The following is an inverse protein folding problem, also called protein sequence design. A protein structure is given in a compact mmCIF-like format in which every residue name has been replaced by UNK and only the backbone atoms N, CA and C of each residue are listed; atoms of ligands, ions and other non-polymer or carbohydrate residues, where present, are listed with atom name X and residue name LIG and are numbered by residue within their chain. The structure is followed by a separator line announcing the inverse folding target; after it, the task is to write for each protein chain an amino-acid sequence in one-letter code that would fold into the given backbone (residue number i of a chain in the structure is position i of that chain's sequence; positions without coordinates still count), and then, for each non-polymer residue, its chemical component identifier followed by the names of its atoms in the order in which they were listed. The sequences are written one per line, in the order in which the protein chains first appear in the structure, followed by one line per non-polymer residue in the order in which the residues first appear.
data_IF_425165689596
#
_entry.id   IF_425165689596
#
_cell.length_a   1.000
_cell.length_b   1.000
_cell.length_c   1.000
_cell.angle_alpha   90.00
_cell.angle_beta   90.00
_cell.angle_gamma   90.00
#
_symmetry.space_group_name_H-M   'P 1'
#
loop_
_entity.id
_entity.type
_entity.pdbx_description
1 polymer ?
#
# COMPACT_ATOMS: atom_id res chain seq x y z
N UNK A 1 -15.61 -3.96 -20.69
CA UNK A 1 -16.07 -4.35 -19.38
C UNK A 1 -15.17 -5.17 -18.79
N UNK A 2 -15.00 -5.07 -17.00
CA UNK A 2 -13.58 -5.90 -16.50
C UNK A 2 -14.40 -6.51 -15.95
N UNK A 3 -14.83 -7.94 -16.11
CA UNK A 3 -15.18 -8.87 -14.83
C UNK A 3 -15.53 -8.83 -13.40
N UNK A 4 -15.86 -9.20 -12.77
CA UNK A 4 -15.66 -8.99 -11.46
C UNK A 4 -14.45 -9.54 -11.27
N UNK A 5 -13.74 -9.12 -10.16
CA UNK A 5 -12.33 -9.04 -9.79
C UNK A 5 -12.17 -9.49 -8.50
N UNK A 6 -11.47 -10.77 -7.84
CA UNK A 6 -11.08 -10.40 -6.26
C UNK A 6 -9.61 -9.84 -6.62
N UNK A 7 -10.11 -9.28 -5.36
CA UNK A 7 -8.80 -8.46 -4.50
C UNK A 7 -8.77 -8.84 -3.38
N UNK A 8 -7.28 -8.26 -2.74
CA UNK A 8 -7.08 -8.37 -1.30
C UNK A 8 -6.77 -7.14 -0.71
N UNK A 9 -7.74 -7.27 0.31
CA UNK A 9 -8.16 -5.94 1.54
C UNK A 9 -7.66 -6.51 2.50
N UNK A 10 -7.67 -5.57 3.55
CA UNK A 10 -6.12 -5.94 4.58
C UNK A 10 -7.68 -6.91 5.45
N UNK A 11 -8.66 -7.40 5.23
CA UNK A 11 -9.53 -8.11 6.23
C UNK A 11 -9.54 -9.61 5.28
N UNK A 12 -8.72 -9.96 4.05
CA UNK A 12 -8.96 -10.64 3.34
C UNK A 12 -9.59 -10.40 1.82
N UNK A 13 -9.87 -11.29 1.20
CA UNK A 13 -10.56 -11.49 -0.12
C UNK A 13 -11.30 -10.60 -0.78
N UNK A 14 -11.57 -9.58 -1.31
CA UNK A 14 -12.73 -9.00 -1.57
C UNK A 14 -13.32 -8.81 -3.12
N UNK A 15 -14.57 -9.45 -3.57
CA UNK A 15 -14.67 -9.20 -4.84
C UNK A 15 -15.42 -7.67 -5.56
N UNK A 16 -14.82 -7.51 -6.28
CA UNK A 16 -15.03 -5.97 -6.61
C UNK A 16 -15.16 -6.15 -8.42
N UNK A 17 -15.88 -5.29 -8.57
CA UNK A 17 -16.38 -4.75 -10.72
C UNK A 17 -16.34 -3.13 -10.76
N UNK A 18 -15.53 -3.39 -11.30
CA UNK A 18 -16.32 -1.98 -12.71
C UNK A 18 -17.50 -1.36 -12.61
N UNK A 19 -18.67 -1.55 -12.57
CA UNK A 19 -20.36 -1.14 -12.63
C UNK A 19 -20.63 -0.97 -11.06
N UNK A 20 -19.93 -1.87 -10.17
CA UNK A 20 -19.99 -1.34 -7.92
C UNK A 20 -18.80 -0.23 -7.53
N UNK A 21 -18.06 -0.12 -8.38
CA UNK A 21 -17.08 0.82 -7.38
C UNK A 21 -17.31 2.49 -8.32
N UNK A 22 -17.46 2.32 -6.72
CA UNK A 22 -17.79 4.19 -6.70
C UNK A 22 -16.46 4.97 -7.47
N UNK A 23 -15.54 4.81 -6.59
CA UNK A 23 -13.80 5.46 -6.55
C UNK A 23 -12.99 4.75 -6.03
N UNK A 24 -11.52 4.81 -6.38
CA UNK A 24 -10.55 4.03 -5.95
C UNK A 24 -9.53 5.11 -5.41
N UNK A 25 -9.35 5.20 -3.77
CA UNK A 25 -7.98 6.02 -3.78
C UNK A 25 -6.58 5.14 -3.57
N UNK A 26 -5.69 5.54 -4.54
CA UNK A 26 -4.97 4.31 -4.63
C UNK A 26 -3.18 4.62 -3.30
N UNK A 27 -3.70 5.93 -2.86
CA UNK A 27 -2.79 6.43 -2.15
C UNK A 27 -3.03 7.04 -1.21
N UNK A 28 -3.21 6.55 -0.08
CA UNK A 28 -3.99 7.60 1.15
C UNK A 28 -3.32 7.08 2.41
N UNK A 29 -2.98 7.81 3.73
CA UNK A 29 -3.19 7.66 4.57
C UNK A 29 -4.00 7.40 6.26
N UNK A 30 -4.60 6.46 6.49
CA UNK A 30 -5.15 6.13 7.52
C UNK A 30 -4.78 6.33 8.80
N UNK A 31 -3.99 6.12 9.41
CA UNK A 31 -3.37 5.91 10.61
C UNK A 31 -1.72 5.85 10.64
N UNK A 32 -1.38 6.75 11.26
CA UNK A 32 0.10 6.80 10.95
C UNK A 32 0.62 7.72 12.16
N UNK A 33 1.91 7.52 12.68
CA UNK A 33 2.84 8.36 13.75
C UNK A 33 4.06 8.83 13.90
N UNK A 34 3.54 9.48 12.29
CA UNK A 34 5.01 10.36 11.66
C UNK A 34 5.42 11.43 12.10
N UNK A 35 4.60 11.96 12.54
CA UNK A 35 4.79 13.80 13.42
C UNK A 35 5.72 13.46 14.68
N UNK A 36 5.34 12.26 15.75
CA UNK A 36 5.72 11.92 16.84
C UNK A 36 7.04 11.09 16.73
N UNK A 37 7.06 10.57 15.73
CA UNK A 37 8.69 9.70 15.30
C UNK A 37 9.62 10.76 14.93
N UNK A 38 9.14 11.75 14.48
CA UNK A 38 10.40 12.99 13.47
C UNK A 38 10.28 13.95 14.84
N UNK A 39 9.80 14.05 16.11
CA UNK A 39 9.88 14.69 17.55
C UNK A 39 9.12 14.17 18.43
N UNK A 40 10.31 13.43 19.00
CA UNK A 40 10.13 12.73 19.83
C UNK A 40 10.08 13.62 21.27
N UNK A 41 9.19 14.24 22.04
CA UNK A 41 9.44 15.27 22.83
C UNK A 41 8.07 14.53 24.48
N UNK A 42 8.49 14.98 25.60
CA UNK A 42 8.19 14.12 26.52
C UNK A 42 6.56 15.31 26.50
N UNK A 43 6.70 16.44 25.89
CA UNK A 43 5.28 17.18 25.70
C UNK A 43 4.31 16.23 24.60
N UNK A 44 4.99 15.75 24.19
CA UNK A 44 4.62 15.66 22.63
C UNK A 44 3.20 14.49 22.67
N UNK A 45 3.16 13.19 24.33
CA UNK A 45 2.27 12.76 24.61
C UNK A 45 0.57 13.47 25.51
N UNK A 46 1.09 14.67 25.83
CA UNK A 46 1.00 14.95 27.33
C UNK A 46 -0.49 16.41 26.43
N UNK A 47 -0.27 16.81 25.04
CA UNK A 47 -0.61 18.01 24.33
C UNK A 47 -2.10 17.10 23.89
N UNK A 48 -3.04 18.10 24.26
CA UNK A 48 -3.84 17.92 23.40
C UNK A 48 -4.08 17.60 21.80
N UNK A 49 -4.65 16.34 21.33
CA UNK A 49 -4.11 16.26 19.76
C UNK A 49 -5.43 16.97 18.97
N UNK A 50 -6.23 18.16 19.10
CA UNK A 50 -7.24 18.90 18.88
C UNK A 50 -6.14 19.68 18.28
N UNK A 51 -6.78 20.34 17.13
CA UNK A 51 -6.53 21.90 16.53
C UNK A 51 -7.79 22.86 16.22
N UNK A 52 -7.03 23.80 16.48
CA UNK A 52 -8.14 24.79 16.68
C UNK A 52 -8.30 25.57 15.30
N UNK A 53 -8.89 25.98 14.67
CA UNK A 53 -9.45 27.00 13.10
C UNK A 53 -8.73 28.14 13.22
N UNK A 54 -7.86 28.36 14.23
CA UNK A 54 -7.09 29.85 14.56
C UNK A 54 -5.49 29.76 13.98
N UNK A 55 -5.54 28.52 14.58
CA UNK A 55 -4.06 27.76 14.05
C UNK A 55 -3.99 27.12 12.79
N UNK A 56 -4.96 26.99 12.13
CA UNK A 56 -4.75 26.59 10.41
C UNK A 56 -3.75 27.00 9.65
N UNK A 57 -3.57 28.29 10.07
CA UNK A 57 -2.37 29.08 8.86
C UNK A 57 -1.05 29.11 9.41
N UNK A 58 -0.89 28.90 10.77
CA UNK A 58 0.09 27.84 11.24
C UNK A 58 0.88 26.45 11.23
N UNK A 59 -0.05 26.03 10.80
CA UNK A 59 -0.49 24.43 10.90
C UNK A 59 -0.15 23.40 9.10
N UNK A 60 -0.23 24.66 8.32
CA UNK A 60 -0.32 25.22 6.99
C UNK A 60 1.14 26.07 6.54
N UNK A 61 1.72 26.87 7.32
CA UNK A 61 2.74 27.24 6.75
C UNK A 61 3.99 26.75 7.69
N UNK A 62 3.95 25.69 8.29
CA UNK A 62 4.94 24.94 9.48
C UNK A 62 4.21 23.18 9.82
N UNK A 63 4.10 22.29 8.79
CA UNK A 63 3.36 21.25 8.90
C UNK A 63 3.91 20.08 10.11
N UNK A 64 5.72 20.60 9.58
CA UNK A 64 6.37 19.56 10.47
C UNK A 64 6.69 20.09 11.99
N UNK A 65 6.94 21.36 11.91
CA UNK A 65 7.17 21.66 13.63
C UNK A 65 6.03 22.79 14.22
N UNK A 66 4.91 22.97 13.64
CA UNK A 66 3.37 23.73 14.26
C UNK A 66 3.48 22.49 15.58
N UNK A 67 3.33 22.73 16.71
CA UNK A 67 3.07 22.43 17.60
C UNK A 67 3.51 20.60 17.84
N UNK A 68 4.99 20.69 17.68
CA UNK A 68 6.06 19.26 17.81
C UNK A 68 5.19 18.11 16.75
N UNK A 69 4.81 18.63 15.54
CA UNK A 69 4.11 17.47 14.33
C UNK A 69 2.98 17.20 14.86
N UNK A 70 1.89 18.00 15.61
CA UNK A 70 0.46 17.13 15.54
C UNK A 70 -0.19 17.24 14.49
N UNK A 71 -0.02 18.32 13.14
CA UNK A 71 -0.92 18.35 11.85
C UNK A 71 -0.13 16.62 11.14
N UNK A 72 1.05 16.02 11.10
CA UNK A 72 1.60 14.93 10.47
C UNK A 72 1.01 13.64 11.63
N UNK A 73 0.32 13.99 12.25
CA UNK A 73 -0.23 12.88 13.58
C UNK A 73 -1.45 12.44 13.46
N UNK A 74 -1.77 11.00 12.68
CA UNK A 74 -3.06 10.75 12.64
C UNK A 74 -3.23 9.34 13.20
N UNK A 75 -3.56 9.51 14.73
CA UNK A 75 -3.65 8.18 15.50
C UNK A 75 -5.06 8.09 15.67
N UNK A 76 -5.84 8.75 15.72
CA UNK A 76 -6.95 8.86 16.49
C UNK A 76 -8.36 7.96 15.54
N UNK A 77 -8.06 6.81 16.18
CA UNK A 77 -9.43 6.33 15.34
C UNK A 77 -10.71 6.33 14.71
N UNK A 78 -11.27 7.44 15.83
CA UNK A 78 -12.60 8.29 15.50
C UNK A 78 -12.43 9.17 14.55
N UNK A 79 -11.51 10.02 14.39
CA UNK A 79 -11.50 11.15 13.57
C UNK A 79 -11.47 10.33 12.37
N UNK A 80 -10.09 9.05 11.92
CA UNK A 80 -9.92 8.61 10.92
C UNK A 80 -11.34 7.67 10.48
N UNK A 81 -11.97 6.96 11.30
CA UNK A 81 -13.02 6.41 10.72
C UNK A 81 -14.31 7.63 10.01
N UNK A 82 -14.69 8.88 10.76
CA UNK A 82 -15.65 9.55 10.40
C UNK A 82 -15.35 9.97 9.36
N UNK A 83 -14.15 10.27 9.04
CA UNK A 83 -13.60 11.04 8.04
C UNK A 83 -13.87 10.11 6.65
N UNK A 84 -13.61 8.39 6.88
CA UNK A 84 -14.14 7.95 5.57
C UNK A 84 -15.32 7.01 5.87
N UNK A 85 -16.27 7.06 6.86
CA UNK A 85 -17.46 7.07 7.18
C UNK A 85 -18.70 7.88 5.81
N UNK A 86 -17.81 9.50 5.65
CA UNK A 86 -18.74 10.48 4.69
C UNK A 86 -18.22 9.82 2.94
N UNK A 87 -17.20 8.50 3.21
CA UNK A 87 -17.79 7.80 1.43
C UNK A 87 -18.69 7.07 1.47
N UNK A 88 -19.67 6.69 2.21
CA UNK A 88 -20.37 5.59 2.74
C UNK A 88 -21.56 6.20 1.56
N UNK A 89 -21.61 4.93 0.57
CA UNK A 89 -22.39 4.99 -0.77
C UNK A 89 -22.91 3.30 -1.08
N UNK A 90 -24.00 3.57 -1.80
CA UNK A 90 -24.71 2.07 -2.72
C UNK A 90 -23.60 1.03 -2.96
N UNK A 91 -22.63 2.01 -3.50
CA UNK A 91 -21.44 1.40 -4.13
C UNK A 91 -20.52 1.53 -3.54
N UNK A 92 -18.89 0.44 -3.92
CA UNK A 92 -18.01 -0.14 -3.38
C UNK A 92 -17.32 1.17 -2.94
N UNK A 93 -16.43 1.37 -2.02
CA UNK A 93 -15.40 2.55 -2.63
C UNK A 93 -14.02 1.80 -1.86
N UNK A 94 -13.10 1.69 -2.65
CA UNK A 94 -11.02 1.21 -2.36
C UNK A 94 -10.27 2.54 -1.97
N UNK A 95 -9.99 2.17 -1.05
CA UNK A 95 -8.47 3.03 -0.26
C UNK A 95 -7.69 1.90 0.11
N UNK A 96 -6.32 2.27 -0.70
CA UNK A 96 -5.30 1.97 -0.56
C UNK A 96 -4.33 2.79 0.65
N UNK A 97 -3.80 2.51 1.83
CA UNK A 97 -3.30 2.74 2.73
C UNK A 97 -1.86 2.28 2.71
N UNK A 98 -1.45 3.29 2.28
CA UNK A 98 0.74 3.35 1.93
C UNK A 98 1.28 3.74 3.16
N UNK A 99 0.51 3.45 4.61
CA UNK A 99 1.33 3.97 5.75
C UNK A 99 2.07 2.79 5.95
N UNK A 100 3.68 2.13 6.18
CA UNK A 100 4.22 1.84 6.12
C UNK A 100 4.56 1.13 7.70
N UNK A 101 5.31 0.58 7.91
CA UNK A 101 5.55 -0.09 9.30
C UNK A 101 6.12 0.84 10.70
N UNK A 102 7.41 1.64 9.48
CA UNK A 102 8.23 2.60 10.12
C UNK A 102 7.17 4.28 10.62
N UNK A 103 6.79 4.36 9.72
CA UNK A 103 5.88 5.64 10.14
C UNK A 103 4.78 5.10 11.10
N UNK A 104 4.43 3.94 11.93
CA UNK A 104 3.14 3.67 12.50
C UNK A 104 4.31 3.43 14.01
N UNK A 105 3.83 4.02 15.32
CA UNK A 105 4.57 4.07 16.73
C UNK A 105 3.67 3.05 17.13
N UNK A 106 4.68 2.17 17.73
CA UNK A 106 3.83 0.61 18.26
C UNK A 106 3.08 0.07 16.95
N UNK A 107 3.83 -0.42 15.86
CA UNK A 107 3.34 -1.00 14.49
C UNK A 107 2.14 -1.92 14.82
N UNK A 108 2.13 -3.18 15.91
CA UNK A 108 1.22 -3.84 16.15
C UNK A 108 0.09 -3.28 16.73
N UNK A 109 0.25 -1.92 17.42
CA UNK A 109 -1.23 -1.61 18.05
C UNK A 109 -1.72 -0.69 17.05
N UNK A 110 -1.12 -0.33 16.00
CA UNK A 110 -2.02 1.01 14.82
C UNK A 110 -2.58 0.03 14.06
N UNK A 111 -1.83 -0.88 13.41
CA UNK A 111 -2.75 -2.20 12.85
C UNK A 111 -3.82 -2.46 13.01
N UNK A 112 -3.83 -3.03 14.59
CA UNK A 112 -5.33 -3.40 14.76
C UNK A 112 -5.93 -2.37 15.04
N UNK A 113 -5.71 -1.26 15.05
CA UNK A 113 -6.57 -0.12 15.27
C UNK A 113 -7.37 -0.10 13.50
N UNK A 114 -6.28 -0.07 13.10
CA UNK A 114 -6.72 -0.24 10.95
C UNK A 114 -7.59 -1.45 10.87
N UNK A 115 -7.40 -2.41 11.19
CA UNK A 115 -8.27 -3.68 11.23
C UNK A 115 -9.65 -3.37 11.85
N UNK A 116 -9.58 -2.80 12.92
CA UNK A 116 -10.81 -2.10 13.55
C UNK A 116 -11.72 -1.16 12.74
N UNK A 117 -11.24 -0.51 12.17
CA UNK A 117 -11.83 0.93 11.08
C UNK A 117 -11.89 0.17 10.18
N UNK A 118 -11.40 -0.72 9.70
CA UNK A 118 -11.76 -1.75 8.42
C UNK A 118 -12.71 -2.41 8.90
N UNK A 119 -12.58 -3.34 9.93
CA UNK A 119 -14.43 -4.47 10.21
C UNK A 119 -15.33 -3.11 10.15
N UNK A 120 -15.28 -2.36 10.77
CA UNK A 120 -16.55 -1.34 10.67
C UNK A 120 -17.04 -0.55 9.11
N UNK A 121 -15.84 -0.34 8.73
CA UNK A 121 -16.34 0.08 7.56
C UNK A 121 -16.95 -0.73 6.00
N UNK A 122 -16.35 -2.11 6.44
CA UNK A 122 -17.00 -3.62 5.33
C UNK A 122 -18.31 -3.21 5.54
N UNK A 123 -19.14 -3.26 6.17
CA UNK A 123 -20.98 -2.56 6.45
C UNK A 123 -21.41 -1.78 5.51
N UNK A 124 -20.72 -0.92 5.12
CA UNK A 124 -20.45 0.18 4.42
C UNK A 124 -19.88 0.46 2.82
N UNK A 125 -19.78 -0.84 2.62
CA UNK A 125 -19.11 -0.73 1.25
C UNK A 125 -17.34 -0.69 1.06
N UNK A 126 -17.20 0.39 2.08
CA UNK A 126 -15.57 0.86 1.90
C UNK A 126 -14.22 -0.22 2.46
N UNK A 127 -13.50 -0.85 1.62
CA UNK A 127 -12.57 -1.38 1.67
C UNK A 127 -11.07 -1.04 1.69
N UNK A 128 -10.27 -1.35 2.60
CA UNK A 128 -9.27 -0.76 2.65
C UNK A 128 -8.13 -1.51 1.92
N UNK A 129 -7.43 -1.67 1.25
CA UNK A 129 -6.01 -2.13 0.78
C UNK A 129 -5.23 -1.71 1.89
N UNK A 130 -4.49 -2.77 2.39
CA UNK A 130 -2.80 -2.45 3.11
C UNK A 130 -1.68 -2.57 2.52
N UNK A 131 -0.57 -1.69 2.05
CA UNK A 131 0.42 -2.17 1.50
C UNK A 131 1.40 -2.75 2.42
N UNK A 132 2.54 -3.68 2.37
CA UNK A 132 3.91 -3.73 2.87
C UNK A 132 5.04 -3.43 2.16
N UNK A 133 6.13 -3.13 2.65
CA UNK A 133 7.38 -2.91 2.00
C UNK A 133 8.64 -3.52 2.42
N UNK A 134 9.57 -3.42 2.07
CA UNK A 134 11.47 -3.73 2.42
C UNK A 134 11.92 -2.52 3.20
N UNK A 135 12.48 -3.11 4.70
CA UNK A 135 13.08 -1.72 4.98
C UNK A 135 14.62 -2.09 4.96
N UNK A 136 15.16 -1.31 4.34
CA UNK A 136 16.50 -1.32 3.43
C UNK A 136 17.20 -0.95 4.88
N UNK A 137 16.89 -0.40 6.00
CA UNK A 137 18.06 -0.11 6.97
C UNK A 137 18.24 -1.56 7.67
N UNK A 138 16.76 -2.52 7.80
CA UNK A 138 16.69 -3.94 8.56
C UNK A 138 18.36 -5.03 7.40
N UNK A 139 18.26 -4.62 6.36
CA UNK A 139 18.81 -5.66 5.52
C UNK A 139 19.99 -5.03 4.98
N UNK A 140 21.13 -5.78 5.43
CA UNK A 140 22.66 -5.54 4.93
C UNK A 140 22.68 -5.86 3.45
N UNK A 141 22.22 -5.57 2.31
CA UNK A 141 22.43 -6.28 1.20
C UNK A 141 24.19 -6.67 1.00
N UNK A 142 24.41 -7.72 0.92
CA UNK A 142 25.46 -8.27 0.84
C UNK A 142 25.42 -9.32 -0.25
N UNK A 143 24.18 -10.31 -0.88
CA UNK A 143 24.04 -11.34 -1.82
C UNK A 143 23.46 -11.33 -2.30
N UNK A 144 23.19 -12.15 -3.77
CA UNK A 144 22.24 -12.67 -4.61
C UNK A 144 21.01 -13.37 -3.69
N UNK A 145 21.57 -13.81 -2.93
CA UNK A 145 21.10 -15.19 -2.09
C UNK A 145 20.17 -14.71 -1.25
N UNK A 146 20.12 -13.37 -0.37
CA UNK A 146 19.64 -12.80 0.33
C UNK A 146 18.24 -12.09 -0.37
N UNK A 147 18.50 -11.81 -1.77
CA UNK A 147 17.32 -11.53 -2.29
C UNK A 147 16.44 -12.41 -2.56
N UNK A 148 16.54 -13.77 -2.78
CA UNK A 148 16.32 -14.88 -2.85
C UNK A 148 15.19 -15.09 -1.83
N UNK A 149 15.59 -14.75 -0.28
CA UNK A 149 15.28 -15.26 0.58
C UNK A 149 14.35 -14.51 1.27
N UNK A 150 14.58 -12.63 0.80
CA UNK A 150 13.43 -11.62 1.39
C UNK A 150 12.26 -11.63 -0.07
N UNK A 151 12.37 -12.19 -0.98
CA UNK A 151 11.42 -12.71 -1.97
C UNK A 151 10.16 -13.71 -1.10
N UNK A 152 11.35 -14.78 -0.86
CA UNK A 152 10.19 -15.95 -0.06
C UNK A 152 9.46 -15.21 1.07
N UNK A 153 9.85 -14.55 1.86
CA UNK A 153 9.47 -14.03 2.78
C UNK A 153 8.41 -12.98 2.68
N UNK A 154 8.26 -12.14 1.74
CA UNK A 154 7.07 -11.03 1.32
C UNK A 154 6.53 -12.18 0.58
N UNK A 155 6.28 -12.93 -0.18
CA UNK A 155 5.42 -13.96 -0.99
C UNK A 155 4.85 -14.30 -0.14
N UNK A 156 5.50 -15.25 1.41
CA UNK A 156 4.89 -16.07 2.18
C UNK A 156 3.76 -14.26 2.68
N UNK A 157 3.67 -12.87 3.39
CA UNK A 157 3.29 -12.04 3.56
C UNK A 157 2.34 -11.60 2.97
N UNK A 158 2.13 -12.11 1.43
CA UNK A 158 1.03 -11.80 0.65
C UNK A 158 0.24 -12.59 0.66
N UNK A 159 0.73 -13.62 0.40
CA UNK A 159 -0.41 -15.33 -0.06
C UNK A 159 -1.08 -15.43 1.86
N UNK A 160 -0.27 -15.24 2.61
CA UNK A 160 -0.57 -16.03 4.23
C UNK A 160 -1.07 -14.33 5.03
N UNK A 161 -0.47 -13.21 4.73
CA UNK A 161 -0.86 -12.48 5.70
C UNK A 161 0.21 -12.10 6.84
N UNK A 162 -0.34 -11.56 7.65
CA UNK A 162 0.55 -11.48 9.11
C UNK A 162 -0.61 -11.64 9.87
N UNK A 163 0.04 -12.01 11.55
CA UNK A 163 -1.22 -12.10 12.18
C UNK A 163 -0.70 -11.14 13.26
N UNK A 164 -1.44 -10.26 14.09
CA UNK A 164 -1.25 -9.30 14.64
C UNK A 164 -2.27 -9.64 16.12
N UNK A 165 -0.98 -9.92 16.69
CA UNK A 165 -1.29 -10.30 18.55
C UNK A 165 -1.58 -9.56 19.36
N UNK A 166 -2.60 -9.78 20.09
CA UNK A 166 -2.71 -8.56 21.08
C UNK A 166 -2.42 -8.73 22.34
N UNK A 167 -2.68 -7.59 23.11
CA UNK A 167 -2.07 -8.17 24.74
C UNK A 167 -3.16 -8.73 25.54
N UNK A 168 -4.15 -9.36 24.73
CA UNK A 168 -5.44 -10.39 25.80
C UNK A 168 -5.32 -11.40 24.30
N UNK A 169 -4.01 -11.98 24.01
CA UNK A 169 -3.59 -13.30 23.48
C UNK A 169 -4.76 -13.70 22.28
N UNK A 170 -5.15 -12.67 21.47
CA UNK A 170 -6.32 -12.87 20.16
C UNK A 170 -5.60 -12.35 19.11
N UNK A 171 -5.59 -13.30 18.06
CA UNK A 171 -4.58 -12.93 17.33
C UNK A 171 -5.43 -12.86 15.97
N UNK A 172 -4.92 -11.46 15.03
CA UNK A 172 -6.23 -10.91 14.01
C UNK A 172 -5.25 -11.18 12.71
N UNK A 173 -5.43 -11.52 11.87
CA UNK A 173 -5.08 -11.32 10.76
C UNK A 173 -5.04 -10.15 9.89
N UNK A 174 -3.89 -9.48 9.28
CA UNK A 174 -4.10 -8.72 8.38
C UNK A 174 -3.39 -9.08 6.77
N UNK A 175 -3.91 -8.58 5.87
CA UNK A 175 -3.42 -9.52 4.42
C UNK A 175 -2.78 -8.03 3.86
N UNK A 176 -1.86 -7.99 2.66
CA UNK A 176 -1.55 -7.18 2.00
C UNK A 176 -1.83 -7.41 0.33
N UNK A 177 -2.66 -6.38 0.18
CA UNK A 177 -3.12 -5.87 -1.21
C UNK A 177 -1.76 -5.72 -2.25
N UNK A 178 -1.06 -4.99 -2.24
CA UNK A 178 0.04 -4.10 -2.73
C UNK A 178 1.29 -3.86 -2.10
N UNK A 179 2.46 -3.42 -2.73
CA UNK A 179 3.45 -3.34 -2.11
C UNK A 179 4.14 -1.87 -2.38
N UNK A 180 4.66 -0.96 -1.22
CA UNK A 180 4.89 0.34 -1.35
C UNK A 180 6.22 0.65 -1.04
N UNK A 181 7.21 0.57 -1.76
CA UNK A 181 8.51 0.72 -1.70
C UNK A 181 9.01 2.72 -1.58
N UNK A 182 9.58 2.96 -0.59
CA UNK A 182 10.09 4.66 -0.79
C UNK A 182 11.33 4.09 -0.41
N UNK A 183 12.17 5.01 -1.44
CA UNK A 183 13.81 4.80 -2.03
C UNK A 183 14.03 6.66 -1.97
N UNK A 184 15.07 6.77 -1.47
CA UNK A 184 15.56 7.98 -1.45
C UNK A 184 17.40 8.51 -2.27
N UNK A 185 17.41 9.28 -3.10
CA UNK A 185 18.50 9.53 -4.10
C UNK A 185 18.97 10.54 -3.19
N UNK A 186 20.35 10.05 -2.40
CA UNK A 186 21.49 11.34 -1.85
C UNK A 186 22.45 11.41 -3.49
N UNK A 187 22.68 12.74 -3.59
CA UNK A 187 23.61 12.79 -4.60
C UNK A 187 24.96 12.16 -4.03
N UNK A 188 25.55 11.64 -5.05
CA UNK A 188 27.01 11.20 -4.48
C UNK A 188 27.75 12.04 -4.21
N UNK A 189 28.48 12.71 -3.00
CA UNK A 189 29.75 13.41 -2.58
C UNK A 189 30.90 13.23 -3.51
N UNK A 190 30.84 11.91 -3.79
CA UNK A 190 32.15 11.54 -5.15
C UNK A 190 31.90 11.03 -6.12
N UNK A 191 32.17 11.55 -7.47
CA UNK A 191 31.98 10.58 -8.44
C UNK A 191 30.49 10.41 -9.60
N UNK A 192 30.67 10.80 -10.92
CA UNK A 192 29.34 11.15 -11.45
C UNK A 192 29.05 9.51 -12.16
N UNK A 193 28.83 8.69 -11.39
CA UNK A 193 28.38 7.25 -12.09
C UNK A 193 26.81 7.62 -11.79
N UNK A 194 26.48 7.60 -13.06
CA UNK A 194 24.48 7.13 -13.16
C UNK A 194 24.41 6.05 -13.11
N UNK A 195 24.97 4.74 -12.20
CA UNK A 195 24.59 3.56 -12.10
C UNK A 195 24.08 3.96 -10.85
N UNK A 196 23.08 3.00 -10.69
CA UNK A 196 22.30 2.93 -8.82
C UNK A 196 23.03 2.09 -8.16
N UNK A 197 22.98 2.40 -7.17
CA UNK A 197 23.75 1.78 -6.06
C UNK A 197 23.42 0.25 -5.86
N UNK A 198 24.31 -0.19 -5.47
CA UNK A 198 24.36 -1.48 -5.48
C UNK A 198 22.79 -2.31 -4.61
N UNK A 199 22.65 -1.99 -3.20
CA UNK A 199 21.44 -2.02 -2.44
C UNK A 199 20.34 -2.00 -3.54
N UNK A 200 20.01 -0.58 -4.16
CA UNK A 200 18.77 -0.42 -5.14
C UNK A 200 19.19 -1.21 -6.02
N UNK A 201 19.92 -1.54 -6.68
CA UNK A 201 20.09 -2.96 -8.17
C UNK A 201 19.51 -4.08 -7.31
N UNK A 202 19.93 -4.71 -5.87
CA UNK A 202 19.47 -5.90 -5.24
C UNK A 202 17.89 -5.50 -5.07
N UNK A 203 17.41 -3.85 -4.23
CA UNK A 203 15.76 -4.36 -3.85
C UNK A 203 15.17 -4.27 -5.67
N UNK A 204 15.86 -3.67 -6.70
CA UNK A 204 14.65 -3.96 -7.28
C UNK A 204 14.83 -5.11 -8.17
N UNK A 205 15.73 -5.74 -8.22
CA UNK A 205 15.92 -6.99 -8.41
C UNK A 205 14.77 -8.02 -7.77
N UNK A 206 14.89 -8.04 -6.68
CA UNK A 206 14.22 -8.44 -5.14
C UNK A 206 12.81 -8.34 -5.67
N UNK A 207 12.47 -7.19 -6.00
CA UNK A 207 10.57 -6.09 -6.36
C UNK A 207 10.43 -7.01 -7.90
N UNK A 208 11.26 -7.20 -8.71
CA UNK A 208 11.27 -7.64 -10.01
C UNK A 208 11.14 -9.21 -10.27
N UNK A 209 11.25 -10.15 -8.99
CA UNK A 209 11.17 -11.50 -8.60
C UNK A 209 9.81 -11.60 -8.25
N UNK A 210 9.76 -10.89 -6.92
CA UNK A 210 8.23 -11.05 -6.42
C UNK A 210 7.19 -10.52 -7.78
N UNK A 211 7.21 -9.53 -8.08
CA UNK A 211 6.12 -9.26 -9.01
C UNK A 211 6.24 -10.43 -10.10
N UNK A 212 7.05 -10.78 -10.21
CA UNK A 212 6.95 -11.89 -12.08
C UNK A 212 6.60 -12.95 -11.02
N UNK A 213 6.70 -13.31 -10.02
CA UNK A 213 6.30 -14.73 -9.26
C UNK A 213 4.13 -14.68 -8.80
N UNK A 214 3.88 -13.46 -8.44
CA UNK A 214 2.79 -13.42 -7.77
C UNK A 214 1.93 -11.87 -8.41
N UNK A 215 2.51 -11.49 -9.24
CA UNK A 215 2.19 -10.10 -9.96
C UNK A 215 1.39 -8.71 -9.23
N UNK A 216 1.72 -8.65 -7.87
CA UNK A 216 1.54 -8.07 -7.06
C UNK A 216 1.77 -6.63 -7.54
N UNK A 217 1.11 -5.20 -7.01
CA UNK A 217 1.22 -4.00 -7.65
C UNK A 217 2.17 -3.54 -6.89
N UNK A 218 3.11 -2.82 -7.28
CA UNK A 218 4.40 -2.14 -6.84
C UNK A 218 3.99 -0.57 -6.65
N UNK A 219 3.83 0.00 -5.60
CA UNK A 219 3.82 1.52 -5.94
C UNK A 219 5.40 1.79 -5.11
N UNK A 220 5.98 2.90 -6.46
CA UNK A 220 7.35 3.21 -5.70
C UNK A 220 7.44 4.69 -5.82
N UNK A 221 7.56 5.41 -4.28
CA UNK A 221 7.99 7.00 -4.46
C UNK A 221 9.48 6.69 -3.90
N UNK A 222 9.74 7.99 -4.62
CA UNK A 222 11.53 8.74 -4.47
C UNK A 222 11.55 9.93 -4.00
N UNK A 223 12.04 9.99 -3.11
CA UNK A 223 12.68 11.55 -2.48
C UNK A 223 14.31 11.42 -2.64
N UNK A 224 14.77 13.10 -2.79
CA UNK A 224 15.83 13.52 -3.41
C UNK A 224 16.34 14.37 -2.20
N UNK A 225 17.72 14.70 -1.78
CA UNK A 225 18.45 15.89 -1.29
C UNK A 225 18.17 16.85 -1.49
N UNK A 226 17.85 17.45 -2.98
CA UNK A 226 18.53 18.49 -4.12
C UNK A 226 17.47 18.83 -4.96
N UNK A 227 17.18 19.68 -5.43
CA UNK A 227 16.47 20.14 -6.30
C UNK A 227 16.84 19.74 -8.23
N UNK A 228 18.54 18.81 -7.84
CA UNK A 228 19.08 18.43 -9.38
C UNK A 228 17.90 17.40 -9.97
N UNK A 229 17.45 17.93 -10.55
CA UNK A 229 16.05 17.49 -11.71
C UNK A 229 16.73 16.03 -12.37
N UNK A 230 18.28 16.31 -13.28
CA UNK A 230 18.05 15.47 -14.13
C UNK A 230 19.09 14.17 -13.66
N UNK A 231 19.83 14.41 -12.62
CA UNK A 231 20.67 13.33 -12.01
C UNK A 231 19.22 11.96 -11.22
N UNK A 232 18.84 12.98 -10.54
CA UNK A 232 17.15 12.43 -10.03
C UNK A 232 16.36 11.39 -10.85
N UNK A 233 16.32 12.04 -11.96
CA UNK A 233 15.37 11.29 -13.04
C UNK A 233 15.96 10.73 -13.75
N UNK A 234 17.70 10.69 -14.13
CA UNK A 234 18.31 9.30 -14.36
C UNK A 234 18.16 8.44 -13.88
N UNK A 235 18.50 8.61 -12.26
CA UNK A 235 18.77 7.61 -11.41
C UNK A 235 16.80 6.79 -11.35
N UNK A 236 16.09 7.41 -11.33
CA UNK A 236 14.32 6.72 -11.45
C UNK A 236 14.51 6.11 -12.42
N UNK A 237 14.86 6.71 -13.65
CA UNK A 237 14.53 5.51 -15.02
C UNK A 237 15.92 4.29 -14.92
N UNK A 238 16.98 4.72 -14.06
CA UNK A 238 17.84 3.50 -13.96
C UNK A 238 17.05 2.34 -13.29
N UNK A 239 16.23 2.74 -12.27
CA UNK A 239 15.40 1.79 -11.71
C UNK A 239 14.32 1.39 -11.80
N UNK A 240 14.25 1.97 -12.91
CA UNK A 240 13.05 1.07 -13.62
C UNK A 240 12.92 0.29 -14.79
N UNK A 241 14.48 0.82 -15.80
CA UNK A 241 14.85 0.43 -16.56
C UNK A 241 15.27 -1.37 -15.93
N UNK A 242 15.61 -1.42 -14.60
CA UNK A 242 16.48 -2.59 -13.91
C UNK A 242 15.31 -3.24 -13.39
N UNK A 243 13.86 -3.35 -12.96
CA UNK A 243 13.12 -3.68 -12.71
C UNK A 243 12.37 -4.23 -14.18
N UNK A 244 12.72 -3.39 -15.10
CA UNK A 244 11.95 -4.09 -17.17
C UNK A 244 13.14 -5.46 -16.89
N UNK A 245 14.16 -5.19 -17.00
CA UNK A 245 15.14 -6.15 -17.29
C UNK A 245 15.45 -7.39 -16.16
N UNK A 246 14.61 -7.33 -15.33
CA UNK A 246 14.11 -8.43 -14.61
C UNK A 246 13.13 -8.86 -14.40
N UNK A 247 12.14 -8.66 -15.79
CA UNK A 247 11.09 -9.37 -16.11
C UNK A 247 9.73 -9.01 -14.99
N UNK A 248 9.84 -7.49 -14.48
CA UNK A 248 8.70 -6.81 -14.01
C UNK A 248 7.82 -6.48 -15.35
N UNK A 249 6.54 -6.25 -14.74
CA UNK A 249 5.56 -6.17 -15.56
C UNK A 249 4.87 -4.61 -15.33
N UNK A 250 5.60 -3.70 -16.46
CA UNK A 250 5.37 -2.17 -15.88
C UNK A 250 4.31 -1.75 -16.07
N UNK A 251 3.23 -2.36 -16.80
CA UNK A 251 1.61 -1.64 -16.34
C UNK A 251 1.06 -2.33 -14.77
N UNK A 252 1.67 -2.42 -14.14
CA UNK A 252 1.77 -3.24 -12.41
C UNK A 252 2.65 -2.08 -11.94
N UNK A 253 3.18 -1.29 -12.18
CA UNK A 253 4.60 -0.55 -11.41
C UNK A 253 3.80 0.74 -11.59
N UNK A 254 4.11 1.63 -10.16
CA UNK A 254 3.29 2.71 -10.38
C UNK A 254 4.34 3.96 -9.78
N UNK A 255 4.99 4.83 -10.32
CA UNK A 255 5.69 5.94 -9.92
C UNK A 255 4.83 7.15 -8.98
N UNK A 256 5.02 7.10 -7.53
CA UNK A 256 3.99 7.99 -7.10
C UNK A 256 4.61 9.52 -6.98
N UNK A 257 3.67 10.70 -6.75
CA UNK A 257 3.96 11.81 -6.66
C UNK A 257 4.13 12.27 -8.15
N UNK A 258 3.93 11.39 -9.31
CA UNK A 258 4.42 12.29 -10.34
C UNK A 258 3.95 13.57 -10.62
N UNK A 259 3.09 14.02 -9.74
CA UNK A 259 2.32 15.48 -10.27
C UNK A 259 3.33 16.32 -9.32
N UNK A 260 4.59 15.90 -8.32
CA UNK A 260 4.73 16.97 -7.78
C UNK A 260 5.82 17.69 -8.40
N UNK A 261 6.20 18.32 -9.37
CA UNK A 261 6.89 18.69 -10.11
C UNK A 261 6.43 19.72 -11.35
N UNK A 262 4.78 19.41 -11.46
CA UNK A 262 4.48 20.12 -12.84
C UNK A 262 4.23 21.74 -12.67
N UNK A 263 4.70 22.17 -11.43
CA UNK A 263 4.96 23.55 -11.26
C UNK A 263 6.11 24.22 -12.07
N UNK A 264 7.13 23.37 -12.20
CA UNK A 264 8.22 23.83 -12.64
C UNK A 264 8.21 24.19 -13.74
N UNK A 265 9.09 24.77 -14.97
CA UNK A 265 8.87 25.39 -16.11
C UNK A 265 9.86 24.94 -16.86
N UNK A 266 10.27 23.20 -16.65
CA UNK A 266 11.53 22.43 -17.01
C UNK A 266 10.21 21.40 -18.10
N UNK A 267 10.29 21.74 -19.36
CA UNK A 267 9.72 20.86 -20.23
C UNK A 267 10.79 19.48 -20.41
N UNK A 268 11.68 19.41 -19.51
CA UNK A 268 12.56 18.26 -19.31
C UNK A 268 11.71 16.90 -18.51
N UNK A 269 11.22 17.68 -17.39
CA UNK A 269 10.09 16.89 -16.46
C UNK A 269 8.96 16.20 -16.69
N UNK A 270 8.46 17.07 -17.81
CA UNK A 270 7.03 16.61 -18.58
C UNK A 270 7.52 15.48 -19.69
N UNK A 271 9.09 15.49 -20.17
CA UNK A 271 9.59 14.69 -21.14
C UNK A 271 10.15 13.44 -19.93
N UNK A 272 10.49 13.58 -18.94
CA UNK A 272 10.74 12.74 -18.11
C UNK A 272 9.39 11.91 -18.22
N UNK A 273 8.43 12.34 -17.41
CA UNK A 273 7.34 11.59 -16.87
C UNK A 273 6.77 10.77 -18.00
N UNK A 274 6.94 11.62 -19.80
CA UNK A 274 6.31 10.58 -20.50
C UNK A 274 7.49 9.49 -21.02
N UNK A 275 8.87 9.72 -20.63
CA UNK A 275 9.72 8.44 -20.97
C UNK A 275 9.43 7.29 -19.98
N UNK A 276 8.99 7.31 -18.75
CA UNK A 276 8.32 6.40 -17.48
C UNK A 276 6.85 5.76 -17.74
N UNK A 277 5.87 6.98 -19.12
CA UNK A 277 4.82 6.04 -19.32
C UNK A 277 5.21 5.10 -20.37
N UNK A 278 6.11 5.52 -21.33
CA UNK A 278 6.66 5.02 -22.57
C UNK A 278 7.35 3.64 -22.19
N UNK A 279 7.64 3.37 -21.00
CA UNK A 279 8.09 2.19 -20.62
C UNK A 279 7.28 1.19 -19.98
N UNK A 280 5.65 1.50 -19.93
CA UNK A 280 4.39 1.31 -19.54
C UNK A 280 4.47 1.97 -18.04
N UNK A 281 5.08 2.24 -17.55
CA UNK A 281 4.87 2.53 -16.34
C UNK A 281 3.66 3.09 -15.80
N UNK A 282 2.80 3.28 -14.57
CA UNK A 282 1.47 4.02 -14.31
C UNK A 282 2.25 5.25 -13.60
N UNK A 283 1.68 6.04 -13.68
CA UNK A 283 1.97 7.64 -12.89
C UNK A 283 0.46 7.81 -11.96
N UNK A 284 1.17 8.43 -11.04
CA UNK A 284 0.01 8.34 -10.14
C UNK A 284 0.01 10.12 -9.45
N UNK A 285 -0.85 10.52 -9.94
CA UNK A 285 -0.78 12.05 -9.65
C UNK A 285 -1.74 11.95 -8.02
N UNK A 286 -1.11 12.58 -7.18
CA UNK A 286 -0.93 12.02 -5.68
C UNK A 286 -0.91 13.06 -4.63
N UNK A 287 -0.74 14.38 -5.17
CA UNK A 287 -0.55 15.38 -4.76
C UNK A 287 -1.67 16.59 -4.49
N UNK A 288 -3.29 16.31 -5.28
CA UNK A 288 -4.20 16.75 -5.62
C UNK A 288 -5.09 16.97 -4.53
N UNK A 289 -5.18 18.95 -4.33
CA UNK A 289 -5.31 19.41 -2.70
C UNK A 289 -4.62 19.76 -2.22
N UNK A 290 -3.45 19.35 -1.99
CA UNK A 290 -2.49 19.62 -1.44
C UNK A 290 -2.04 20.79 -0.57
N UNK A 291 -1.95 21.74 -2.11
CA UNK A 291 -2.15 23.22 -2.08
C UNK A 291 -3.21 23.43 -0.99
N UNK A 292 -4.20 23.38 -0.93
CA UNK A 292 -5.27 24.08 -0.15
C UNK A 292 -4.90 23.79 1.34
N UNK A 293 -4.36 22.91 1.68
CA UNK A 293 -3.87 22.30 3.06
C UNK A 293 -2.86 22.21 3.65
N UNK A 294 -1.53 22.95 2.68
CA UNK A 294 -0.44 22.75 2.98
C UNK A 294 0.81 23.67 2.23
N UNK A 295 1.45 24.67 3.00
CA UNK A 295 2.67 25.28 2.33
C UNK A 295 3.72 24.04 1.56
N UNK A 296 3.65 23.17 1.89
CA UNK A 296 4.70 22.59 1.71
C UNK A 296 4.22 21.16 1.18
N UNK A 297 5.29 20.37 0.55
CA UNK A 297 4.79 19.06 -0.46
C UNK A 297 5.66 17.94 0.34
N UNK A 298 5.18 17.21 1.59
CA UNK A 298 5.89 16.15 2.26
C UNK A 298 5.86 15.06 1.25
N UNK A 299 7.39 14.49 1.04
CA UNK A 299 6.98 13.36 -0.06
C UNK A 299 8.18 12.59 1.07
N UNK A 300 7.93 11.61 1.60
CA UNK A 300 8.68 10.21 2.06
C UNK A 300 9.17 10.87 3.59
N UNK A 301 8.38 11.90 4.48
CA UNK A 301 9.09 12.55 5.69
C UNK A 301 9.82 11.79 6.24
N UNK A 302 9.87 10.60 6.53
CA UNK A 302 11.07 9.96 7.55
C UNK A 302 12.18 9.78 6.86
N UNK A 303 12.20 9.83 5.65
CA UNK A 303 13.58 9.27 4.77
C UNK A 303 14.08 10.84 4.72
N UNK A 304 13.57 11.83 4.52
CA UNK A 304 13.59 13.20 3.92
C UNK A 304 14.18 14.23 5.46
N UNK A 305 13.41 13.93 6.29
CA UNK A 305 13.92 14.63 7.90
C UNK A 305 14.50 14.07 9.13
N UNK A 306 15.05 12.72 8.70
CA UNK A 306 16.11 11.62 9.45
C UNK A 306 16.99 12.44 10.42
N UNK A 307 17.54 11.66 11.45
CA UNK A 307 18.16 12.35 12.56
C UNK A 307 19.28 13.39 12.71
N UNK A 308 19.69 13.89 11.29
CA UNK A 308 20.92 14.70 11.53
C UNK A 308 20.28 16.29 10.80
N UNK A 309 19.00 16.59 10.84
CA UNK A 309 18.42 17.84 10.42
C UNK A 309 18.44 18.83 11.74
N UNK A 310 19.52 18.96 12.29
CA UNK A 310 19.74 20.43 12.74
C UNK A 310 19.88 21.16 11.59
N UNK A 311 20.41 21.56 11.03
CA UNK A 311 19.87 22.29 9.46
C UNK A 311 19.07 22.52 8.68
N UNK A 312 17.82 23.25 9.27
CA UNK A 312 16.57 23.06 8.78
C UNK A 312 16.91 24.28 7.93
N UNK A 313 17.97 23.78 6.38
CA UNK A 313 18.11 24.37 5.18
C UNK A 313 17.18 24.69 4.19
N UNK A 314 16.49 25.79 3.82
CA UNK A 314 15.67 25.99 2.82
C UNK A 314 15.82 25.01 1.44
N UNK A 315 16.57 23.92 1.04
CA UNK A 315 16.29 22.81 0.35
C UNK A 315 15.25 22.16 0.14
N UNK A 316 14.38 21.79 1.18
CA UNK A 316 13.62 20.94 1.19
C UNK A 316 12.22 21.01 1.14
N UNK A 317 12.21 21.90 0.86
CA UNK A 317 10.35 22.96 0.94
C UNK A 317 10.20 23.04 -0.36
N UNK A 318 9.62 21.76 -1.05
CA UNK A 318 8.80 21.69 -2.05
C UNK A 318 7.45 22.42 -2.02
N UNK A 319 7.10 23.28 -2.69
CA UNK A 319 5.82 24.01 -2.58
C UNK A 319 4.85 22.98 -3.55
N UNK A 320 3.96 22.56 -3.00
CA UNK A 320 2.58 21.46 -3.52
C UNK A 320 2.05 22.14 -4.96
N UNK A 321 1.87 21.53 -6.08
CA UNK A 321 1.42 21.79 -7.55
C UNK A 321 -0.07 22.23 -6.95
N UNK A 322 -0.78 23.13 -7.55
CA UNK A 322 -1.86 24.09 -7.73
C UNK A 322 -2.32 22.94 -8.65
N UNK A 323 -4.22 22.57 -8.32
CA UNK A 323 -4.91 21.26 -8.80
C UNK A 323 -5.00 21.78 -10.60
N UNK A 324 -5.35 23.27 -11.02
CA UNK A 324 -5.15 23.32 -12.39
C UNK A 324 -4.25 23.22 -13.22
N UNK A 325 -2.83 23.36 -12.94
CA UNK A 325 -1.50 22.61 -13.61
C UNK A 325 -1.45 21.39 -13.47
N UNK A 326 -2.00 20.78 -12.47
CA UNK A 326 -2.01 19.03 -12.51
C UNK A 326 -3.12 18.86 -13.44
N UNK A 327 -4.28 19.56 -13.69
CA UNK A 327 -5.37 19.24 -14.69
C UNK A 327 -4.82 19.66 -16.00
N UNK A 328 -3.93 20.58 -16.45
CA UNK A 328 -3.40 20.94 -17.63
C UNK A 328 -2.77 19.43 -17.66
N UNK A 329 -1.55 19.31 -17.15
CA UNK A 329 -0.67 18.43 -17.40
C UNK A 329 -1.14 16.69 -17.59
N UNK A 330 -2.36 16.40 -17.07
CA UNK A 330 -3.19 15.53 -16.97
C UNK A 330 -3.87 15.45 -18.39
N UNK A 331 -4.57 16.41 -19.19
CA UNK A 331 -5.03 16.90 -20.29
C UNK A 331 -4.40 16.27 -21.31
N UNK A 332 -2.51 16.94 -20.86
CA UNK A 332 -1.55 16.34 -21.90
C UNK A 332 -1.25 14.89 -22.00
N UNK A 333 -1.19 14.18 -21.04
CA UNK A 333 -1.04 12.77 -20.56
C UNK A 333 -2.06 12.31 -21.54
N UNK A 334 -3.61 12.70 -21.24
CA UNK A 334 -4.40 11.81 -22.10
C UNK A 334 -4.39 11.74 -23.43
N UNK A 335 -4.17 12.93 -23.95
CA UNK A 335 -4.31 13.50 -25.39
C UNK A 335 -3.41 12.46 -25.86
N UNK A 336 -2.26 12.54 -25.60
CA UNK A 336 -1.13 11.43 -25.83
C UNK A 336 -1.67 9.89 -25.94
N UNK A 337 -2.70 9.48 -25.61
CA UNK A 337 -3.57 8.13 -25.40
C UNK A 337 -2.49 7.12 -24.07
N UNK A 338 -2.21 8.30 -22.58
CA UNK A 338 -2.08 7.44 -21.20
C UNK A 338 -2.86 7.38 -20.94
N UNK A 339 -3.96 7.34 -21.17
CA UNK A 339 -5.48 7.11 -19.81
C UNK A 339 -5.19 5.57 -19.82
N UNK A 340 -4.78 4.63 -20.01
CA UNK A 340 -5.02 3.36 -18.90
C UNK A 340 -3.58 3.36 -17.97
N UNK A 341 -2.70 4.66 -18.08
CA UNK A 341 -1.45 4.42 -17.50
C UNK A 341 -1.69 5.66 -16.28
N UNK A 342 -2.60 6.18 -15.91
CA UNK A 342 -2.58 7.41 -15.27
C UNK A 342 -3.72 7.01 -13.59
N UNK A 343 -3.42 7.39 -12.39
CA UNK A 343 -3.83 7.36 -11.44
C UNK A 343 -3.99 8.77 -10.88
N UNK A 344 -5.26 8.68 -9.66
CA UNK A 344 -5.45 10.25 -8.97
C UNK A 344 -5.87 9.69 -7.30
N UNK A 345 -4.84 10.72 -6.31
CA UNK A 345 -5.35 10.44 -5.04
C UNK A 345 -5.50 11.68 -4.57
N UNK A 346 -5.89 11.86 -3.02
CA UNK A 346 -5.19 13.15 -2.75
C UNK A 346 -4.33 13.15 -1.51
N UNK A 347 -3.73 11.29 -1.40
CA UNK A 347 -2.39 11.60 -0.13
C UNK A 347 -3.14 12.23 0.82
N UNK A 348 -4.02 12.07 1.48
CA UNK A 348 -4.45 12.46 3.05
C UNK A 348 -3.14 12.11 3.90
N UNK A 349 -1.99 12.97 4.15
CA UNK A 349 -1.36 13.07 5.68
C UNK A 349 -1.31 13.84 6.01
N UNK A 350 -1.78 14.68 6.42
CA UNK A 350 -1.74 16.16 7.12
C UNK A 350 -3.49 16.03 7.90
N UNK A 351 -3.60 16.65 9.04
CA UNK A 351 -4.98 17.03 9.60
C UNK A 351 -5.61 17.77 9.00
N UNK A 352 -4.76 18.78 8.92
CA UNK A 352 -5.39 19.86 8.16
C UNK A 352 -5.86 19.63 6.39
N UNK A 353 -5.58 18.13 5.93
CA UNK A 353 -6.10 17.67 4.98
C UNK A 353 -7.55 17.23 4.94
N UNK A 354 -8.16 17.25 6.36
CA UNK A 354 -9.51 16.14 6.91
C UNK A 354 -10.19 17.22 7.29
N UNK A 355 -11.90 17.34 6.85
CA UNK A 355 -12.68 18.06 6.46
C UNK A 355 -13.13 18.66 8.16
N UNK A 356 -12.84 17.81 9.06
CA UNK A 356 -13.22 18.39 10.89
C UNK A 356 -11.98 19.73 11.10
N UNK A 357 -11.04 19.57 9.76
CA UNK A 357 -9.76 20.92 10.46
C UNK A 357 -10.00 21.71 9.04
N UNK A 358 -11.05 21.46 8.72
CA UNK A 358 -11.34 22.99 7.31
C UNK A 358 -10.81 21.98 5.84
N UNK A 359 -10.25 21.25 5.94
CA UNK A 359 -10.34 20.80 4.97
C UNK A 359 -11.18 19.59 3.33
N UNK A 360 -10.67 19.17 2.58
CA UNK A 360 -11.24 18.62 1.57
C UNK A 360 -12.07 16.66 2.11
N UNK A 361 -10.91 16.49 2.84
CA UNK A 361 -10.78 15.17 3.27
C UNK A 361 -10.97 14.10 1.96
N UNK A 362 -10.84 12.75 2.39
CA UNK A 362 -11.09 11.78 1.15
C UNK A 362 -11.92 12.04 -0.16
N UNK A 363 -12.78 12.91 0.11
CA UNK A 363 -13.40 12.97 -1.04
C UNK A 363 -13.16 14.48 -1.76
N UNK A 364 -12.25 14.83 -1.47
CA UNK A 364 -11.78 15.99 -2.22
C UNK A 364 -11.35 15.72 -4.02
N UNK A 365 -10.71 14.86 -4.16
CA UNK A 365 -10.85 14.28 -5.35
C UNK A 365 -11.91 14.58 -6.38
N UNK A 366 -12.83 14.00 -5.90
CA UNK A 366 -14.50 13.65 -6.43
C UNK A 366 -15.01 14.94 -6.38
N UNK A 367 -15.44 15.40 -4.85
CA UNK A 367 -16.05 16.80 -4.97
C UNK A 367 -15.65 17.93 -5.59
N UNK A 368 -14.55 18.19 -5.51
CA UNK A 368 -13.46 19.47 -6.51
C UNK A 368 -12.61 19.51 -7.27
N UNK A 369 -11.57 18.35 -7.37
CA UNK A 369 -11.02 18.27 -8.46
C UNK A 369 -11.77 17.89 -9.65
N UNK A 370 -12.64 16.79 -9.90
CA UNK A 370 -13.55 16.33 -10.99
C UNK A 370 -14.14 17.66 -11.98
N UNK A 371 -14.50 18.41 -11.03
CA UNK A 371 -15.33 19.75 -11.48
C UNK A 371 -14.36 20.63 -12.42
N UNK A 372 -13.10 20.79 -11.48
CA UNK A 372 -12.11 21.25 -12.79
C UNK A 372 -12.07 20.48 -13.30
N UNK A 373 -11.71 19.22 -13.70
CA UNK A 373 -11.22 18.55 -14.84
C UNK A 373 -12.12 18.40 -15.87
N UNK A 374 -13.61 18.36 -15.82
CA UNK A 374 -14.26 18.44 -16.34
C UNK A 374 -14.58 19.63 -17.24
N UNK A 375 -14.03 20.67 -16.47
CA UNK A 375 -14.57 22.09 -16.89
C UNK A 375 -13.68 22.51 -18.02
N UNK A 376 -12.69 21.49 -18.61
CA UNK A 376 -11.26 22.23 -19.28
C UNK A 376 -11.66 21.30 -20.60
N UNK A 377 -12.60 20.67 -20.55
CA UNK A 377 -12.77 20.04 -22.61
C UNK A 377 -13.39 20.58 -23.30
N UNK A 378 -13.76 20.12 -24.59
CA UNK A 378 -15.11 19.97 -25.12
C UNK A 378 -15.69 18.95 -25.26
N UNK A 379 -15.44 17.94 -24.87
CA UNK A 379 -16.51 16.95 -25.21
C UNK A 379 -16.31 15.92 -23.54
N UNK A 380 -17.84 16.25 -22.84
CA UNK A 380 -17.77 16.26 -21.36
C UNK A 380 -18.16 14.75 -21.28
N UNK A 381 -18.41 14.01 -22.18
CA UNK A 381 -18.40 12.37 -22.50
C UNK A 381 -16.70 11.55 -22.41
N UNK A 382 -16.57 11.82 -23.17
CA UNK A 382 -14.90 11.65 -23.48
C UNK A 382 -14.05 11.88 -22.24
N UNK A 383 -14.36 13.57 -21.07
CA UNK A 383 -13.93 13.57 -19.96
C UNK A 383 -14.46 12.41 -19.10
N UNK A 384 -15.65 11.95 -18.78
CA UNK A 384 -16.37 10.78 -17.86
C UNK A 384 -15.64 9.31 -18.02
N UNK A 385 -15.70 9.31 -19.41
CA UNK A 385 -14.46 8.15 -19.45
C UNK A 385 -13.47 8.26 -19.20
N UNK A 386 -12.55 9.01 -19.31
CA UNK A 386 -11.00 9.47 -18.59
C UNK A 386 -11.50 9.40 -16.99
N UNK A 387 -11.94 9.83 -16.25
CA UNK A 387 -12.21 10.13 -15.26
C UNK A 387 -12.63 8.53 -14.40
N UNK A 388 -13.47 7.75 -15.45
CA UNK A 388 -13.91 6.62 -14.90
C UNK A 388 -12.81 5.24 -14.85
N UNK A 389 -12.00 5.96 -16.31
CA UNK A 389 -10.76 5.16 -16.41
C UNK A 389 -9.46 4.97 -15.06
N UNK A 390 -9.44 6.27 -14.88
CA UNK A 390 -8.34 6.84 -13.57
C UNK A 390 -8.59 6.38 -12.43
N UNK A 391 -9.90 6.26 -12.17
CA UNK A 391 -10.26 6.24 -11.19
C UNK A 391 -11.15 5.17 -10.24
N UNK A 392 -11.68 4.45 -11.56
CA UNK A 392 -12.05 3.14 -11.15
C UNK A 392 -11.24 1.78 -12.22
N UNK A 393 -11.72 2.12 -13.30
CA UNK A 393 -10.42 1.11 -14.66
C UNK A 393 -9.10 0.22 -14.00
N UNK A 394 -8.12 1.60 -14.16
CA UNK A 394 -6.94 1.71 -13.73
C UNK A 394 -6.93 1.02 -12.40
N UNK A 395 -6.96 1.42 -11.35
CA UNK A 395 -6.61 0.66 -9.80
C UNK A 395 -7.65 -0.62 -9.82
N UNK A 396 -8.48 -0.88 -10.47
CA UNK A 396 -9.03 -2.31 -10.51
C UNK A 396 -8.31 -3.33 -11.06
N UNK A 397 -8.00 -2.72 -12.78
CA UNK A 397 -6.89 -3.78 -13.28
C UNK A 397 -5.64 -3.76 -12.44
N UNK A 398 -4.94 -2.83 -11.93
CA UNK A 398 -3.75 -3.06 -10.77
C UNK A 398 -4.20 -4.19 -9.99
N UNK A 399 -5.18 -3.94 -9.36
CA UNK A 399 -5.15 -4.58 -7.59
C UNK A 399 -5.77 -6.24 -8.27
N UNK A 400 -6.60 -6.68 -9.53
CA UNK A 400 -6.62 -7.79 -10.13
C UNK A 400 -5.46 -8.89 -9.85
N UNK A 401 -4.83 -9.20 -9.18
CA UNK A 401 -3.80 -10.38 -9.41
C UNK A 401 -4.02 -11.10 -7.92
N UNK A 402 -4.13 -11.32 -6.85
CA UNK A 402 -4.72 -11.97 -6.38
C UNK A 402 -5.34 -13.57 -6.83
N UNK A 403 -4.61 -14.52 -6.00
CA UNK A 403 -5.22 -15.89 -6.74
C UNK A 403 -4.90 -16.88 -5.13
N UNK A 404 -6.36 -17.06 -4.68
CA UNK A 404 -6.41 -17.87 -3.39
C UNK A 404 -5.49 -18.70 -3.45
N UNK A 405 -4.25 -19.39 -2.85
CA UNK A 405 -3.50 -20.66 -2.78
C UNK A 405 -4.71 -21.63 -2.83
N UNK A 406 -3.90 -22.84 -3.08
CA UNK A 406 -4.84 -23.84 -3.03
C UNK A 406 -4.81 -24.40 -1.55
N UNK A 407 -5.32 -24.79 -0.86
CA UNK A 407 -5.67 -24.94 0.21
C UNK A 407 -4.78 -26.48 0.37
N UNK A 408 -3.41 -25.87 1.40
CA UNK A 408 -2.97 -27.12 1.62
C UNK A 408 -3.14 -28.63 1.88
N UNK A 409 -3.03 -29.35 1.40
CA UNK A 409 -3.15 -31.00 2.10
C UNK A 409 -3.74 -31.07 3.06
N UNK A 410 -4.57 -31.01 4.10
CA UNK A 410 -4.37 -31.09 5.62
C UNK A 410 -3.25 -32.61 5.62
N UNK A 411 -2.42 -32.72 6.57
CA UNK A 411 -1.42 -34.04 6.76
C UNK A 411 -2.48 -35.24 6.78
N UNK A 412 -3.08 -35.44 6.19
CA UNK A 412 -3.82 -37.27 6.81
C UNK A 412 -2.95 -37.85 7.45
N UNK A 413 -2.82 -37.63 8.99
CA UNK A 413 -2.33 -39.00 9.42
C UNK A 413 -2.69 -40.42 9.18
N UNK A 414 -2.31 -41.00 8.04
CA UNK A 414 -3.43 -42.13 8.01
C UNK A 414 -3.01 -43.22 8.94
N UNK A 415 -3.73 -43.61 10.13
CA UNK A 415 -4.07 -44.83 10.76
C UNK A 415 -3.97 -46.33 9.87
N UNK A 416 -2.77 -47.13 10.47
CA UNK A 416 -2.88 -48.48 9.28
C UNK A 416 -3.88 -49.40 10.89
N UNK A 417 -4.90 -50.10 10.05
CA UNK A 417 -5.97 -50.84 11.07
C UNK A 417 -5.13 -52.20 11.26
N UNK A 418 -5.25 -52.22 12.82
CA UNK A 418 -4.17 -53.93 12.95
C UNK A 418 -4.91 -55.16 12.60
N UNK A 419 -6.07 -55.08 11.96
CA UNK A 419 -7.19 -56.47 11.73
C UNK A 419 -7.17 -56.36 10.21
N UNK A 420 -7.78 -55.14 9.20
CA UNK A 420 -7.74 -55.63 7.56
C UNK A 420 -6.57 -55.02 7.80
N UNK A 421 -5.56 -54.31 8.47
CA UNK A 421 -4.39 -53.49 7.37
C UNK A 421 -4.77 -52.46 6.68
N UNK A 422 -5.50 -52.09 6.68
CA UNK A 422 -5.91 -50.82 5.17
C UNK A 422 -5.80 -49.66 6.39
N UNK A 423 -4.87 -48.74 5.37
CA UNK A 423 -5.19 -47.52 5.68
C UNK A 423 -6.24 -46.80 5.62
N UNK A 424 -6.88 -45.57 6.51
CA UNK A 424 -7.66 -45.05 6.82
C UNK A 424 -7.06 -43.33 7.73
N UNK A 425 -8.51 -42.94 7.22
CA UNK A 425 -7.91 -41.41 7.79
C UNK A 425 -8.66 -41.42 9.48
N UNK A 426 -7.82 -41.38 10.50
CA UNK A 426 -8.86 -41.18 12.17
C UNK A 426 -9.80 -39.96 12.00
N UNK A 427 -11.37 -40.76 11.78
CA UNK A 427 -12.24 -39.40 11.92
C UNK A 427 -13.26 -40.00 13.66
N UNK A 428 -12.27 -38.88 14.61
CA UNK A 428 -12.81 -39.33 16.16
C UNK A 428 -14.43 -39.37 16.32
N UNK A 429 -14.33 -40.75 16.66
CA UNK A 429 -16.00 -41.19 16.95
C UNK A 429 -15.97 -42.62 16.04
N UNK A 430 -15.05 -42.56 14.61
CA UNK A 430 -15.57 -43.64 13.67
C UNK A 430 -14.61 -44.99 13.63
N UNK A 431 -13.06 -44.73 14.37
CA UNK A 431 -12.12 -45.26 14.98
C UNK A 431 -12.07 -45.61 16.14
N UNK A 432 -11.67 -47.06 16.53
CA UNK A 432 -11.62 -47.07 18.17
C UNK A 432 -9.81 -47.72 18.01
N UNK A 433 -9.59 -47.46 19.19
CA UNK A 433 -8.32 -48.41 20.06
C UNK A 433 -8.33 -49.12 21.22
N UNK A 434 -8.21 -50.21 21.08
CA UNK A 434 -8.01 -50.76 22.76
C UNK A 434 -6.68 -52.14 22.41
N UNK A 435 -6.22 -51.74 23.70
CA UNK A 435 -4.77 -52.04 24.03
C UNK A 435 -3.72 -50.80 23.14
N UNK A 436 -2.77 -52.03 22.36
CA UNK A 436 -1.88 -51.46 21.39
C UNK A 436 -2.41 -51.57 20.42
N UNK A 437 -3.80 -52.00 19.65
CA UNK A 437 -4.15 -51.98 18.45
C UNK A 437 -5.35 -51.26 18.18
N UNK A 438 -5.42 -50.67 16.96
CA UNK A 438 -6.19 -49.94 16.11
C UNK A 438 -7.09 -49.86 15.43
N UNK A 439 -8.55 -49.84 15.06
CA UNK A 439 -9.31 -50.28 14.35
C UNK A 439 -9.98 -49.53 13.62
N UNK A 440 -10.34 -49.81 12.55
CA UNK A 440 -10.94 -48.61 11.41
C UNK A 440 -12.69 -48.56 11.86
N UNK A 441 -13.09 -49.37 12.58
CA UNK A 441 -14.30 -48.99 12.72
C UNK A 441 -14.65 -50.70 13.42
N UNK A 442 -16.17 -50.74 14.18
CA UNK A 442 -16.49 -51.58 14.96
C UNK A 442 -16.93 -52.97 14.49
N UNK A 443 -16.55 -52.79 12.72
CA UNK A 443 -16.08 -54.09 12.38
C UNK A 443 -14.83 -54.99 12.71
N UNK A 444 -14.26 -54.44 12.34
CA UNK A 444 -12.43 -54.83 12.82
C UNK A 444 -12.37 -54.91 14.29
N UNK A 445 -13.01 -54.35 15.14
CA UNK A 445 -13.07 -54.38 16.74
C UNK A 445 -13.80 -55.59 16.80
N UNK A 446 -14.86 -55.54 16.46
CA UNK A 446 -15.73 -57.07 16.64
C UNK A 446 -15.02 -58.21 16.24
N UNK A 447 -14.71 -58.22 15.08
CA UNK A 447 -13.66 -59.52 14.88
C UNK A 447 -12.22 -59.79 15.73
N UNK A 448 -11.82 -58.79 15.88
CA UNK A 448 -10.77 -59.10 16.67
C UNK A 448 -11.43 -59.84 17.93
N UNK A 449 -12.24 -59.32 18.65
CA UNK A 449 -13.30 -59.52 19.86
C UNK A 449 -13.25 -60.77 20.20
N UNK A 450 -13.60 -61.42 18.77
CA UNK A 450 -13.98 -62.73 18.63
C UNK A 450 -12.96 -63.45 19.09
N UNK A 451 -11.55 -63.37 18.66
CA UNK A 451 -10.66 -63.49 18.80
C UNK A 451 -9.70 -63.26 19.75
N UNK A 452 -10.53 -63.17 20.84
CA UNK A 452 -10.00 -62.63 22.07
C UNK A 452 -8.66 -62.13 22.40
N UNK A 453 -8.62 -60.87 21.19
CA UNK A 453 -7.61 -59.63 20.92
C UNK A 453 -6.37 -60.51 21.29
N UNK A 454 -6.21 -61.76 20.54
CA UNK A 454 -4.54 -62.28 19.93
C UNK A 454 -4.01 -61.48 18.66
N UNK A 455 -2.76 -61.68 18.69
CA UNK A 455 -2.61 -61.01 17.52
C UNK A 455 -2.56 -61.96 16.34
N UNK A 456 -3.44 -60.81 15.23
CA UNK A 456 -3.22 -61.76 14.08
C UNK A 456 -2.18 -61.94 13.24
N UNK A 457 -1.53 -63.06 13.25
CA UNK A 457 -0.80 -63.92 12.79
C UNK A 457 -0.91 -63.42 10.77
#
# INVERSE_FOLDING_TARGET
MIDAMELLSILGPVVCCEQNLAICLPHERIIHSIGSILRPGPNAQAEDDSMQVEELLSARQDPLGYRSGINMRMENTSDSFRELERMERESDVLIIDVTLEQERLNGAVMSRKLIEIAEKLASKRIHIVSVTSLNLELFKYGSNEESVDLCKMLKHRFLYGEECVNGSGRSRKRYFGAMYQQLHYSSPKTLRTSSLELEHQILASTIAQLHSEISVPIFVSFSCDSNQTVDFSAYVQSFFYQLQKQGAKMDKIIFCHADRWVELPHDDYEAFLFSLADLGVCLLLSSIGIYTASGYLLVNPLLTLGEDSTSHSDSLQQTPPRDPKIVQFLHRLLAQGYANQVLLSSSVLLKTQLRRYGGGGYQYLEQFFKQQFLARGFDAQELENWWQQMTRTNPLRLLSWYIAPCKADTPREYLICSICKQSFEPIVGEFFTKFSFTYCGTKCLKIHSKRRFEDVK
#
